data_IF_997719788891
#
_entry.id   IF_997719788891
#
_cell.length_a   1.000
_cell.length_b   1.000
_cell.length_c   1.000
_cell.angle_alpha   90.00
_cell.angle_beta   90.00
_cell.angle_gamma   90.00
#
_symmetry.space_group_name_H-M   'P 1'
#
loop_
_entity.id
_entity.type
_entity.pdbx_description
1 polymer ?
#
# COMPACT_ATOMS: atom_id res chain seq x y z
N UNK A 1 -17.02 -21.66 14.03
CA UNK A 1 -16.34 -20.67 14.66
C UNK A 1 -15.45 -19.65 13.90
N UNK A 2 -15.07 -19.77 12.51
CA UNK A 2 -14.08 -18.89 11.62
C UNK A 2 -15.71 -18.06 11.17
N UNK A 3 -16.38 -18.11 10.89
CA UNK A 3 -17.66 -17.60 10.46
C UNK A 3 -18.12 -16.32 11.20
N UNK A 4 -17.64 -16.66 12.45
CA UNK A 4 -18.64 -15.90 13.69
C UNK A 4 -17.18 -14.67 13.77
N UNK A 5 -16.10 -14.97 13.59
CA UNK A 5 -15.24 -14.27 13.79
C UNK A 5 -14.87 -13.09 12.32
N UNK A 6 -14.98 -13.80 11.13
CA UNK A 6 -15.31 -13.20 9.98
C UNK A 6 -16.27 -11.54 9.34
N UNK A 7 -17.68 -12.68 10.09
CA UNK A 7 -19.28 -11.63 10.64
C UNK A 7 -18.94 -10.40 11.39
N UNK A 8 -18.25 -10.59 13.00
CA UNK A 8 -17.56 -9.77 13.51
C UNK A 8 -16.95 -8.83 13.01
N UNK A 9 -15.43 -8.80 12.07
CA UNK A 9 -14.58 -8.20 11.11
C UNK A 9 -15.42 -7.52 10.13
N UNK A 10 -16.30 -8.02 9.52
CA UNK A 10 -16.98 -7.19 8.56
C UNK A 10 -17.99 -5.79 9.00
N UNK A 11 -17.98 -5.76 10.50
CA UNK A 11 -19.24 -4.54 10.89
C UNK A 11 -18.31 -3.62 10.79
N UNK A 12 -16.54 -3.67 10.87
CA UNK A 12 -15.76 -2.52 10.54
C UNK A 12 -15.18 -2.49 9.30
N UNK A 13 -15.16 -3.16 8.76
CA UNK A 13 -14.73 -3.32 7.17
C UNK A 13 -15.03 -2.42 6.62
N UNK A 14 -16.59 -1.57 6.36
CA UNK A 14 -15.95 0.31 5.62
C UNK A 14 -14.96 1.07 6.04
N UNK A 15 -14.49 1.04 7.55
CA UNK A 15 -13.83 2.07 8.27
C UNK A 15 -12.38 1.68 8.32
N UNK A 16 -12.69 0.30 8.71
CA UNK A 16 -10.53 0.37 7.81
C UNK A 16 -10.34 0.58 6.72
N UNK A 17 -11.53 -0.07 5.37
CA UNK A 17 -10.60 0.30 4.29
C UNK A 17 -10.58 1.61 3.91
N UNK A 18 -11.25 2.16 4.31
CA UNK A 18 -10.89 4.10 4.48
C UNK A 18 -9.54 4.03 4.32
N UNK A 19 -9.47 4.04 5.85
CA UNK A 19 -8.07 4.31 6.77
C UNK A 19 -7.20 3.84 5.58
N UNK A 20 -7.32 2.21 5.33
CA UNK A 20 -6.50 1.50 4.72
C UNK A 20 -5.58 1.75 3.32
N UNK A 21 -6.92 2.51 2.68
CA UNK A 21 -6.48 3.25 1.15
C UNK A 21 -5.96 4.60 1.25
N UNK A 22 -6.13 5.03 2.21
CA UNK A 22 -5.71 6.65 2.61
C UNK A 22 -4.27 6.67 2.85
N UNK A 23 -3.94 5.89 4.11
CA UNK A 23 -2.94 5.59 4.70
C UNK A 23 -2.19 4.88 3.25
N UNK A 24 -2.28 3.84 2.68
CA UNK A 24 -1.70 3.52 1.41
C UNK A 24 -1.42 4.69 0.67
N UNK A 25 -2.78 5.64 -0.13
CA UNK A 25 -2.45 6.43 -0.89
C UNK A 25 -1.24 7.72 -0.17
N UNK A 26 -0.84 7.80 1.11
CA UNK A 26 -0.36 9.16 1.81
C UNK A 26 0.95 8.49 1.71
N UNK A 27 1.19 6.84 1.80
CA UNK A 27 2.64 6.86 1.98
C UNK A 27 2.89 6.41 0.16
N UNK A 28 2.33 5.94 -0.57
CA UNK A 28 2.61 5.91 -1.70
C UNK A 28 3.11 7.35 -2.47
N UNK A 29 2.34 8.23 -2.31
CA UNK A 29 2.70 9.88 -2.97
C UNK A 29 4.11 10.46 -2.25
N UNK A 30 4.61 9.80 -0.90
CA UNK A 30 5.65 10.21 -0.16
C UNK A 30 6.90 9.67 -0.53
N UNK A 31 6.65 8.16 -0.93
CA UNK A 31 7.62 7.72 -1.41
C UNK A 31 7.87 7.48 -3.27
N UNK A 32 6.78 8.42 -3.96
CA UNK A 32 6.85 9.01 -5.40
C UNK A 32 7.89 9.82 -5.09
N UNK A 33 7.74 10.97 -4.01
CA UNK A 33 9.12 12.14 -3.88
C UNK A 33 10.33 11.94 -3.14
N UNK A 34 10.46 10.54 -2.87
CA UNK A 34 11.63 10.57 -1.84
C UNK A 34 12.70 10.16 -3.16
N UNK A 35 14.01 10.70 -3.18
CA UNK A 35 15.13 11.02 -3.73
C UNK A 35 16.20 9.47 -3.62
N UNK A 36 15.61 8.41 -2.65
CA UNK A 36 16.14 7.25 -3.29
C UNK A 36 14.77 6.36 -3.49
N UNK A 37 14.09 6.52 -3.76
CA UNK A 37 12.99 5.66 -4.51
C UNK A 37 13.37 6.25 -6.20
N UNK A 38 13.39 4.92 -6.90
CA UNK A 38 13.56 4.73 -8.30
C UNK A 38 12.10 4.48 -8.74
N UNK A 39 11.13 4.24 -8.16
CA UNK A 39 9.73 4.38 -8.78
C UNK A 39 8.62 3.96 -7.88
N UNK A 40 7.70 4.10 -8.02
CA UNK A 40 6.00 3.80 -6.81
C UNK A 40 5.37 3.19 -7.82
N UNK A 41 4.76 2.15 -7.85
CA UNK A 41 3.54 1.33 -8.55
C UNK A 41 2.22 1.74 -7.31
N UNK A 42 1.36 2.18 -7.63
CA UNK A 42 -0.10 2.59 -6.89
C UNK A 42 -0.95 3.21 -7.92
N UNK A 43 -2.21 2.25 -7.91
CA UNK A 43 -3.07 2.72 -9.22
C UNK A 43 -3.73 4.44 -8.47
N UNK A 44 -3.66 4.64 -7.15
CA UNK A 44 -4.21 5.64 -6.51
C UNK A 44 -3.25 7.05 -6.94
N UNK A 45 -2.21 7.05 -7.49
CA UNK A 45 -1.22 8.01 -7.85
C UNK A 45 -1.45 8.56 -9.29
N UNK A 46 -1.62 9.83 -9.44
CA UNK A 46 -1.68 10.19 -11.08
C UNK A 46 -0.67 9.95 -11.74
N UNK A 47 0.40 9.36 -11.52
CA UNK A 47 1.61 8.57 -12.59
C UNK A 47 1.38 7.54 -12.99
N UNK A 48 0.86 6.94 -12.29
CA UNK A 48 0.08 5.50 -12.34
C UNK A 48 -0.54 4.88 -13.43
N UNK A 49 -0.04 3.94 -14.53
CA UNK A 49 -0.67 3.60 -15.96
C UNK A 49 -2.31 3.44 -15.66
N UNK A 50 -2.36 2.96 -14.32
CA UNK A 50 -3.69 2.23 -14.36
C UNK A 50 -4.90 3.41 -13.67
N UNK A 51 -4.22 4.35 -13.35
CA UNK A 51 -5.02 5.50 -12.23
C UNK A 51 -6.36 6.03 -13.36
N UNK A 52 -6.59 6.17 -14.72
CA UNK A 52 -7.68 5.79 -14.89
C UNK A 52 -8.70 4.76 -14.82
N UNK A 53 -8.15 3.55 -14.69
CA UNK A 53 -8.86 1.70 -14.65
C UNK A 53 -9.33 2.26 -13.69
N UNK A 54 -8.54 2.87 -12.08
CA UNK A 54 -8.76 2.72 -10.52
C UNK A 54 -10.16 3.71 -10.56
N UNK A 55 -9.96 5.24 -11.09
CA UNK A 55 -11.23 5.96 -11.17
C UNK A 55 -12.54 5.43 -11.32
N UNK A 56 -12.41 4.37 -12.59
CA UNK A 56 -13.84 4.02 -13.50
C UNK A 56 -14.05 2.67 -12.50
N UNK A 57 -13.03 1.91 -12.23
CA UNK A 57 -14.17 0.43 -11.40
C UNK A 57 -13.58 0.64 -9.40
N UNK A 58 -12.98 1.42 -9.18
CA UNK A 58 -12.59 1.91 -7.63
C UNK A 58 -12.82 3.15 -6.94
N UNK A 59 -13.40 4.20 -7.24
CA UNK A 59 -13.25 5.37 -7.19
C UNK A 59 -13.02 5.65 -5.65
N UNK A 60 -13.78 4.96 -4.61
CA UNK A 60 -13.32 5.58 -3.05
C UNK A 60 -12.06 4.64 -3.15
N UNK A 61 -10.97 3.84 -3.74
CA UNK A 61 -9.61 4.37 -2.88
C UNK A 61 -8.91 2.75 -4.01
N UNK A 62 -7.66 2.82 -4.28
CA UNK A 62 -7.07 1.39 -4.65
C UNK A 62 -6.49 0.94 -4.18
N UNK A 63 -7.07 0.53 -2.29
CA UNK A 63 -6.67 -0.25 -1.86
C UNK A 63 -5.53 -0.05 -1.44
N UNK A 64 -4.71 -1.11 -0.30
CA UNK A 64 -4.12 -0.83 1.16
C UNK A 64 -2.53 -1.13 0.57
N UNK A 65 -2.10 -1.59 -1.13
CA UNK A 65 -0.88 -2.62 -1.11
C UNK A 65 -0.50 -1.86 -2.52
N UNK A 66 0.61 -1.17 -2.44
CA UNK A 66 1.22 -0.60 -3.30
C UNK A 66 3.20 -1.50 -3.30
N UNK A 67 3.90 -1.18 -4.03
CA UNK A 67 5.35 -1.49 -4.69
C UNK A 67 6.19 -0.42 -4.83
N UNK A 68 7.17 -0.71 -4.39
CA UNK A 68 8.40 0.70 -4.65
C UNK A 68 9.55 -0.37 -5.15
N UNK A 69 10.51 0.68 -5.57
CA UNK A 69 12.20 0.05 -5.63
C UNK A 69 12.90 0.84 -5.28
N UNK A 70 13.88 0.63 -5.07
CA UNK A 70 14.94 1.83 -4.19
C UNK A 70 15.94 2.01 -5.78
N UNK A 71 16.75 3.17 -5.59
CA UNK A 71 17.73 3.47 -6.34
C UNK A 71 18.92 2.44 -6.62
N UNK A 72 19.50 2.34 -5.14
CA UNK A 72 20.74 1.40 -4.90
C UNK A 72 20.28 -0.45 -4.93
N UNK A 73 19.01 -0.66 -5.57
CA UNK A 73 18.89 -2.23 -6.14
C UNK A 73 18.36 -3.04 -4.78
N UNK A 74 18.92 -4.58 -4.82
CA UNK A 74 18.45 -5.15 -3.91
C UNK A 74 18.70 -5.59 -2.58
N UNK A 75 20.33 -4.98 -2.70
CA UNK A 75 20.56 -5.36 -1.35
C UNK A 75 19.90 -3.84 -0.23
N UNK A 76 19.60 -3.00 -0.72
CA UNK A 76 19.30 -1.57 -0.04
C UNK A 76 17.87 -1.99 0.21
N UNK A 77 17.51 -3.21 -0.54
CA UNK A 77 15.65 -2.88 0.02
C UNK A 77 15.38 -4.37 1.29
N UNK A 78 16.62 -5.22 0.80
CA UNK A 78 17.04 -5.84 1.99
C UNK A 78 17.13 -4.96 3.65
N UNK A 79 18.26 -4.41 3.44
CA UNK A 79 18.35 -3.57 4.82
C UNK A 79 17.28 -2.45 4.99
N UNK A 80 16.26 -2.43 3.84
CA UNK A 80 15.37 -1.55 3.85
C UNK A 80 14.41 -1.81 5.07
N UNK A 81 14.15 -3.08 4.19
CA UNK A 81 12.98 -4.31 5.35
C UNK A 81 13.35 -4.13 6.57
N UNK A 82 14.77 -5.31 6.62
CA UNK A 82 14.66 -5.16 7.59
C UNK A 82 15.49 -4.03 9.18
N UNK A 83 15.45 -2.60 8.59
CA UNK A 83 15.46 -1.45 9.13
C UNK A 83 14.34 -1.48 10.04
N UNK A 84 12.75 -1.59 9.28
CA UNK A 84 11.07 -1.54 9.61
C UNK A 84 11.64 -1.74 11.61
N UNK A 85 10.84 -1.02 12.02
CA UNK A 85 10.42 -1.75 13.50
C UNK A 85 8.95 -1.58 13.40
N UNK A 86 7.93 -0.61 12.93
CA UNK A 86 6.87 -0.92 12.88
C UNK A 86 6.11 -2.17 11.96
N UNK A 87 6.47 -2.64 10.94
CA UNK A 87 6.25 -3.16 10.12
C UNK A 87 6.33 -4.17 10.02
N UNK A 88 5.65 -5.41 10.25
CA UNK A 88 5.45 -6.73 10.80
C UNK A 88 6.60 -7.39 9.18
N UNK A 89 7.89 -8.32 9.44
CA UNK A 89 8.14 -8.60 8.70
C UNK A 89 8.18 -10.37 8.26
N UNK A 90 6.76 -10.11 7.58
CA UNK A 90 6.02 -11.50 7.39
C UNK A 90 6.49 -12.41 6.14
N UNK A 91 7.85 -13.07 6.44
CA UNK A 91 7.91 -14.38 5.64
C UNK A 91 7.78 -15.37 6.11
N UNK A 92 6.58 -16.34 5.80
CA UNK A 92 5.62 -17.61 6.22
C UNK A 92 5.42 -18.17 4.80
#
# INVERSE_FOLDING_TARGET
FNAFLILTGLETLPLRMQRHCDNAASVAAWLSNHPKVAWVNYPGLPSDKNNALQKKYSPQGAGAVFTFGLKAGYEAGVKFVEALELFSHLAN
#
